data_IF_182091908197
#
_entry.id   IF_182091908197
#
_cell.length_a   1.000
_cell.length_b   1.000
_cell.length_c   1.000
_cell.angle_alpha   90.00
_cell.angle_beta   90.00
_cell.angle_gamma   90.00
#
_symmetry.space_group_name_H-M   'P 1'
#
loop_
_entity.id
_entity.type
_entity.pdbx_description
1 polymer ?
#
# COMPACT_ATOMS: atom_id res chain seq x y z
N UNK A 1 -1.25 -8.66 -43.58
CA UNK A 1 -1.45 -9.91 -43.09
C UNK A 1 -1.75 -9.69 -40.99
N UNK A 2 -3.00 -10.21 -40.84
CA UNK A 2 -2.96 -10.57 -39.57
C UNK A 2 -2.85 -11.68 -38.81
N UNK A 3 -2.00 -12.50 -38.31
CA UNK A 3 -2.04 -13.12 -37.34
C UNK A 3 -2.22 -12.95 -35.79
N UNK A 4 -3.71 -13.32 -35.48
CA UNK A 4 -4.12 -13.96 -34.38
C UNK A 4 -3.68 -14.73 -33.87
N UNK A 5 -2.99 -14.61 -32.91
CA UNK A 5 -2.71 -15.82 -31.66
C UNK A 5 -3.45 -16.06 -30.61
N UNK A 6 -4.62 -17.25 -30.72
CA UNK A 6 -5.63 -17.36 -29.74
C UNK A 6 -4.53 -18.63 -28.74
N UNK A 7 -4.51 -18.37 -27.62
CA UNK A 7 -4.13 -18.66 -26.25
C UNK A 7 -5.48 -19.48 -25.73
N UNK A 8 -5.51 -20.59 -25.52
CA UNK A 8 -6.38 -21.50 -25.20
C UNK A 8 -5.94 -22.43 -24.15
N UNK A 9 -6.61 -21.52 -22.55
CA UNK A 9 -6.16 -22.21 -21.27
C UNK A 9 -7.41 -23.27 -21.07
N UNK A 10 -6.76 -24.57 -20.78
CA UNK A 10 -7.69 -25.72 -19.96
C UNK A 10 -7.57 -25.69 -18.76
N UNK A 11 -9.01 -25.78 -18.57
CA UNK A 11 -9.61 -25.86 -17.00
C UNK A 11 -9.27 -27.15 -16.34
N UNK A 12 -8.27 -27.43 -15.51
CA UNK A 12 -8.50 -28.89 -15.02
C UNK A 12 -9.07 -28.54 -13.26
N UNK A 13 -10.58 -29.15 -13.60
CA UNK A 13 -11.15 -29.78 -12.58
C UNK A 13 -10.72 -30.89 -11.60
N UNK A 14 -10.54 -31.03 -10.37
CA UNK A 14 -10.10 -31.92 -9.48
C UNK A 14 -11.14 -31.89 -8.51
N UNK A 15 -12.24 -32.95 -8.64
CA UNK A 15 -12.83 -33.06 -7.36
C UNK A 15 -12.25 -34.21 -6.35
N UNK A 16 -12.29 -34.02 -4.96
CA UNK A 16 -12.05 -35.23 -4.13
C UNK A 16 -13.38 -35.37 -3.19
N UNK A 17 -13.70 -36.53 -3.59
CA UNK A 17 -15.13 -37.00 -2.94
C UNK A 17 -14.50 -37.49 -1.22
N UNK A 18 -15.24 -36.58 -0.35
CA UNK A 18 -15.24 -36.99 1.40
C UNK A 18 -15.98 -38.31 1.66
N UNK A 19 -15.67 -39.29 2.03
CA UNK A 19 -16.75 -40.17 2.45
C UNK A 19 -16.29 -40.32 4.17
N UNK A 20 -17.67 -40.74 4.52
CA UNK A 20 -18.26 -40.44 5.94
C UNK A 20 -18.24 -42.33 6.37
N UNK A 21 -18.19 -42.38 7.55
CA UNK A 21 -18.67 -43.55 8.04
C UNK A 21 -18.19 -43.74 9.52
N UNK A 22 -19.84 -43.30 10.30
CA UNK A 22 -19.96 -43.78 11.83
C UNK A 22 -20.19 -45.37 11.76
N UNK A 23 -19.93 -45.96 12.75
CA UNK A 23 -20.93 -47.02 13.16
C UNK A 23 -21.33 -46.56 14.47
N UNK A 24 -22.58 -47.13 15.02
CA UNK A 24 -23.34 -46.84 16.07
C UNK A 24 -23.26 -48.39 16.69
N UNK A 25 -23.05 -48.83 18.06
CA UNK A 25 -23.65 -49.82 18.79
C UNK A 25 -23.10 -49.94 20.38
N UNK A 26 -23.39 -50.56 21.55
CA UNK A 26 -24.88 -50.50 22.08
C UNK A 26 -24.58 -50.43 23.73
N UNK A 27 -25.61 -51.02 23.85
CA UNK A 27 -25.60 -50.08 25.88
C UNK A 27 -25.27 -51.47 26.44
N UNK A 28 -24.22 -51.64 27.89
CA UNK A 28 -25.61 -52.06 28.63
C UNK A 28 -25.11 -52.06 29.93
N UNK A 29 -25.96 -51.95 30.94
CA UNK A 29 -26.51 -51.68 32.29
C UNK A 29 -25.28 -52.21 32.94
N UNK A 30 -24.93 -51.84 34.29
CA UNK A 30 -25.12 -52.24 35.61
C UNK A 30 -24.54 -51.03 37.18
N UNK A 31 -25.64 -50.92 38.02
CA UNK A 31 -25.22 -50.17 38.76
C UNK A 31 -25.29 -51.43 40.30
N UNK A 32 -25.15 -51.34 41.37
CA UNK A 32 -24.77 -49.92 42.10
C UNK A 32 -23.14 -50.78 42.84
N UNK A 33 -22.52 -49.49 43.88
CA UNK A 33 -22.22 -49.35 44.94
C UNK A 33 -21.97 -48.05 45.15
N UNK A 34 -22.55 -47.68 46.34
CA UNK A 34 -22.12 -46.43 47.34
C UNK A 34 -20.70 -46.34 47.72
N UNK A 35 -19.50 -45.05 47.58
CA UNK A 35 -19.02 -44.61 48.59
C UNK A 35 -18.91 -43.42 48.61
N UNK A 36 -19.47 -42.65 49.88
CA UNK A 36 -19.24 -41.47 49.85
C UNK A 36 -17.89 -40.78 50.18
N UNK A 37 -17.20 -40.18 49.57
CA UNK A 37 -15.89 -39.03 50.00
C UNK A 37 -16.05 -38.28 49.80
N UNK A 38 -16.69 -37.07 49.99
CA UNK A 38 -16.33 -35.46 50.32
C UNK A 38 -14.84 -35.22 50.15
N UNK A 39 -14.99 -34.81 48.76
CA UNK A 39 -13.83 -34.33 47.96
C UNK A 39 -14.15 -32.32 47.91
N UNK A 40 -13.51 -31.93 48.70
CA UNK A 40 -13.51 -29.95 48.73
C UNK A 40 -13.28 -29.53 47.13
N UNK A 41 -13.82 -28.50 46.74
CA UNK A 41 -13.31 -28.36 45.08
C UNK A 41 -11.83 -27.77 45.23
N UNK A 42 -10.75 -28.07 44.63
CA UNK A 42 -9.64 -27.55 44.70
C UNK A 42 -10.02 -27.02 43.41
N UNK A 43 -9.93 -25.15 44.07
CA UNK A 43 -10.12 -24.15 43.19
C UNK A 43 -8.97 -23.98 42.27
N UNK A 44 -8.72 -24.58 41.46
CA UNK A 44 -7.84 -24.15 40.28
C UNK A 44 -7.37 -22.50 39.84
N UNK A 45 -6.74 -21.90 40.70
CA UNK A 45 -6.32 -20.86 40.07
C UNK A 45 -5.30 -20.61 38.68
N UNK A 46 -6.12 -20.58 37.56
CA UNK A 46 -6.12 -20.22 36.48
C UNK A 46 -4.81 -19.00 36.50
N UNK A 47 -3.87 -19.13 36.53
CA UNK A 47 -2.89 -18.08 36.33
C UNK A 47 -3.12 -17.38 35.32
N UNK A 48 -3.63 -16.09 35.04
CA UNK A 48 -3.94 -14.91 33.87
C UNK A 48 -3.17 -15.15 32.47
N UNK A 49 -3.40 -16.10 31.20
CA UNK A 49 -2.57 -15.95 30.44
C UNK A 49 -1.87 -14.58 29.87
N UNK A 50 -0.39 -14.60 30.21
CA UNK A 50 -0.03 -13.23 29.80
C UNK A 50 -0.67 -12.28 28.41
N UNK A 51 -1.28 -11.31 28.91
CA UNK A 51 -2.08 -10.38 28.22
C UNK A 51 -1.00 -10.04 27.45
N UNK A 52 -1.68 -10.62 25.95
CA UNK A 52 -0.68 -10.59 24.78
C UNK A 52 -0.49 -8.47 24.48
N UNK A 53 0.57 -8.48 24.34
CA UNK A 53 1.28 -6.56 24.22
C UNK A 53 0.95 -6.20 22.76
N UNK A 54 0.10 -5.14 23.30
CA UNK A 54 -0.09 -4.41 22.00
C UNK A 54 0.48 -4.33 20.95
N UNK A 55 0.60 -4.30 19.71
CA UNK A 55 1.55 -3.93 18.72
C UNK A 55 1.60 -2.59 18.17
N UNK A 56 2.69 -2.20 17.98
CA UNK A 56 2.62 -1.04 17.04
C UNK A 56 3.17 -0.98 15.58
N UNK A 57 2.22 -0.77 14.37
CA UNK A 57 2.34 -1.58 13.41
C UNK A 57 2.70 0.32 12.26
N UNK A 58 3.66 0.12 12.06
CA UNK A 58 4.01 1.11 11.06
C UNK A 58 4.20 0.76 8.88
N UNK A 59 4.20 1.75 8.63
CA UNK A 59 4.58 1.24 7.01
C UNK A 59 5.86 1.00 6.90
N UNK A 60 6.19 0.05 5.73
CA UNK A 60 7.19 -0.89 5.33
C UNK A 60 8.39 0.15 5.67
N UNK A 61 9.63 0.25 5.40
CA UNK A 61 10.25 0.88 5.59
C UNK A 61 10.89 1.43 3.94
N UNK A 62 11.06 2.31 3.29
CA UNK A 62 11.26 2.72 2.10
C UNK A 62 12.76 2.49 1.32
N UNK A 63 11.97 1.34 -0.05
CA UNK A 63 13.12 0.40 -0.63
C UNK A 63 14.33 1.70 -0.77
N UNK A 64 13.74 3.06 -1.40
CA UNK A 64 15.08 4.06 -1.78
C UNK A 64 15.48 4.72 -0.31
N UNK A 65 15.12 4.77 0.86
CA UNK A 65 15.61 5.33 1.98
C UNK A 65 17.02 5.89 1.51
N UNK A 66 17.99 4.67 1.48
CA UNK A 66 19.25 5.04 0.88
C UNK A 66 19.91 6.02 -0.67
N UNK A 67 18.80 5.79 -1.49
CA UNK A 67 19.33 5.96 -2.58
C UNK A 67 19.58 7.34 -2.44
N UNK A 68 21.22 7.80 -3.28
CA UNK A 68 21.40 9.09 -3.64
C UNK A 68 21.14 9.59 -5.12
N UNK A 69 19.87 10.53 -4.15
CA UNK A 69 19.10 11.38 -5.24
C UNK A 69 20.23 12.37 -6.17
N UNK A 70 20.97 12.87 -5.72
CA UNK A 70 21.75 13.85 -6.39
C UNK A 70 22.47 13.32 -7.33
N UNK A 71 22.86 12.29 -7.01
CA UNK A 71 23.78 11.51 -8.12
C UNK A 71 23.06 10.08 -8.45
N UNK A 72 22.06 9.77 -8.92
CA UNK A 72 21.27 8.33 -8.95
C UNK A 72 22.16 7.34 -10.44
N UNK A 73 22.74 6.40 -9.56
CA UNK A 73 23.39 5.20 -10.09
C UNK A 73 22.54 4.44 -10.76
N UNK A 74 21.79 4.08 -10.67
CA UNK A 74 20.65 3.24 -10.78
C UNK A 74 19.16 4.24 -10.98
N UNK A 75 18.97 3.70 -12.54
CA UNK A 75 17.43 4.21 -12.61
C UNK A 75 16.37 3.88 -11.75
N UNK A 76 15.22 5.45 -11.66
CA UNK A 76 14.22 4.83 -10.76
C UNK A 76 13.18 5.36 -11.72
N UNK A 77 11.65 5.07 -10.62
CA UNK A 77 10.46 5.19 -11.14
C UNK A 77 9.79 6.19 -10.30
N UNK A 78 9.09 6.89 -9.76
CA UNK A 78 8.60 7.25 -8.31
C UNK A 78 7.59 7.99 -8.57
N UNK A 79 7.17 8.48 -7.32
CA UNK A 79 5.55 9.72 -7.50
C UNK A 79 6.79 10.91 -7.15
N UNK A 80 6.37 11.85 -7.69
CA UNK A 80 6.83 13.49 -7.25
C UNK A 80 5.93 14.90 -7.26
N UNK A 81 6.63 15.27 -6.70
CA UNK A 81 5.64 16.71 -6.66
C UNK A 81 7.01 17.86 -6.89
N UNK A 82 6.57 18.93 -7.93
CA UNK A 82 7.19 20.50 -7.83
C UNK A 82 5.97 21.12 -8.47
N UNK A 83 7.01 22.36 -8.82
CA UNK A 83 6.52 23.33 -9.30
C UNK A 83 7.13 24.04 -10.35
N UNK A 84 6.21 25.06 -11.14
CA UNK A 84 7.26 25.63 -12.72
C UNK A 84 8.40 26.56 -11.81
N UNK A 85 8.21 26.79 -11.03
CA UNK A 85 9.31 27.25 -10.35
C UNK A 85 10.59 26.94 -10.27
N UNK A 86 10.40 25.31 -9.88
CA UNK A 86 11.66 24.23 -9.70
C UNK A 86 12.00 23.95 -11.37
N UNK A 87 12.09 24.43 -12.28
CA UNK A 87 12.65 24.53 -13.74
C UNK A 87 13.42 25.40 -13.54
N UNK A 88 14.69 24.82 -14.33
CA UNK A 88 15.93 25.98 -14.30
C UNK A 88 16.37 25.83 -15.93
N UNK A 89 16.39 26.60 -15.83
CA UNK A 89 17.38 26.83 -17.42
C UNK A 89 18.79 27.69 -17.60
N UNK A 90 19.95 26.76 -17.97
CA UNK A 90 20.92 27.58 -17.85
C UNK A 90 21.80 26.95 -18.77
N UNK A 91 22.06 27.92 -20.00
CA UNK A 91 22.01 27.93 -21.69
C UNK A 91 21.41 26.62 -22.40
N UNK A 92 22.11 25.28 -22.72
CA UNK A 92 20.88 24.01 -23.21
C UNK A 92 20.46 23.69 -22.16
N UNK A 93 20.96 23.84 -21.04
CA UNK A 93 20.43 22.59 -19.90
C UNK A 93 19.40 22.96 -19.31
N UNK A 94 18.04 22.24 -19.29
CA UNK A 94 17.13 22.19 -18.25
C UNK A 94 17.38 21.25 -17.50
N UNK A 95 17.23 21.60 -16.06
CA UNK A 95 17.50 20.69 -15.20
C UNK A 95 16.13 21.24 -14.03
N UNK A 96 15.52 20.14 -13.27
CA UNK A 96 14.27 20.44 -12.69
C UNK A 96 14.75 19.56 -11.40
N UNK A 97 13.98 20.13 -10.28
CA UNK A 97 14.30 20.29 -9.11
C UNK A 97 13.09 19.36 -8.02
N UNK A 98 12.78 18.38 -7.82
CA UNK A 98 11.72 17.36 -7.47
C UNK A 98 11.84 16.89 -6.59
N UNK A 99 11.09 16.75 -5.39
CA UNK A 99 10.78 15.99 -4.04
C UNK A 99 10.30 14.67 -4.93
N UNK A 100 10.91 13.81 -3.97
CA UNK A 100 10.80 12.18 -4.33
C UNK A 100 10.23 11.55 -3.55
N UNK A 101 8.92 10.77 -3.60
CA UNK A 101 8.45 9.75 -2.62
C UNK A 101 8.73 8.37 -2.76
N UNK A 102 7.84 7.44 -2.07
CA UNK A 102 7.17 6.53 -1.83
C UNK A 102 5.90 5.96 -1.34
N UNK A 103 5.42 4.80 -2.10
CA UNK A 103 3.81 4.83 -1.58
C UNK A 103 4.38 4.06 -0.07
N UNK A 104 3.37 4.56 0.91
CA UNK A 104 3.42 4.19 2.29
C UNK A 104 2.69 2.37 1.89
N UNK A 105 3.47 1.57 2.37
CA UNK A 105 2.60 0.13 2.00
C UNK A 105 3.29 -0.37 3.54
N UNK A 106 1.98 -1.23 4.40
CA UNK A 106 2.03 -2.51 5.13
C UNK A 106 2.06 -3.51 5.05
N UNK A 107 2.81 -4.67 6.14
CA UNK A 107 3.11 -5.81 5.84
C UNK A 107 1.44 -6.39 5.98
N UNK A 108 0.98 -7.63 4.70
CA UNK A 108 -0.37 -8.31 5.00
C UNK A 108 -0.31 -9.00 6.13
N UNK A 109 0.36 -9.57 6.95
CA UNK A 109 0.01 -10.14 7.91
C UNK A 109 0.31 -9.29 8.85
N UNK A 110 0.75 -8.24 9.52
CA UNK A 110 0.47 -7.14 10.17
C UNK A 110 -0.93 -7.15 10.36
N UNK A 111 -1.24 -6.52 9.08
CA UNK A 111 -2.15 -6.03 9.40
C UNK A 111 -3.42 -7.15 9.53
N UNK A 112 -3.51 -7.98 9.09
CA UNK A 112 -4.47 -9.08 9.24
C UNK A 112 -4.47 -9.25 11.10
N UNK A 113 -3.31 -9.48 11.92
CA UNK A 113 -3.56 -9.46 12.79
C UNK A 113 -3.79 -8.18 14.26
N UNK A 114 -4.32 -7.80 13.18
CA UNK A 114 -4.80 -5.72 13.63
C UNK A 114 -5.79 -6.23 14.96
N UNK A 115 -5.69 -5.97 15.93
CA UNK A 115 -7.09 -5.68 17.05
C UNK A 115 -6.99 -4.71 18.14
N UNK A 116 -8.26 -4.73 18.61
CA UNK A 116 -8.18 -3.30 19.44
C UNK A 116 -7.31 -3.35 20.60
N UNK A 117 -6.71 -2.61 21.12
CA UNK A 117 -5.65 -1.80 21.72
C UNK A 117 -4.07 -1.73 21.16
N UNK A 118 -3.78 -2.22 19.81
CA UNK A 118 -2.67 -2.19 19.28
C UNK A 118 -2.63 -0.56 18.47
N UNK A 119 -2.08 -0.12 18.14
CA UNK A 119 -1.65 1.21 17.01
C UNK A 119 -1.03 0.89 16.16
N UNK A 120 -1.24 1.66 15.17
CA UNK A 120 -1.33 2.01 13.58
C UNK A 120 -0.89 3.12 13.07
N UNK A 121 0.38 3.35 12.78
CA UNK A 121 0.88 5.07 12.05
C UNK A 121 0.40 4.76 10.28
N UNK A 122 -0.07 5.72 9.90
CA UNK A 122 0.02 5.93 8.63
C UNK A 122 -0.31 7.19 7.90
N UNK A 123 0.01 7.63 7.01
CA UNK A 123 -0.13 9.39 6.72
C UNK A 123 0.84 10.31 7.53
N UNK A 124 1.42 9.56 8.74
CA UNK A 124 2.28 10.99 9.55
C UNK A 124 1.40 10.75 10.76
N UNK A 125 -0.27 9.95 10.79
CA UNK A 125 -0.97 10.32 12.09
C UNK A 125 -1.00 8.71 12.68
N UNK A 126 -0.72 8.42 13.92
CA UNK A 126 -0.68 7.45 15.00
C UNK A 126 -2.29 7.30 15.75
N UNK A 127 -2.77 6.27 15.34
CA UNK A 127 -4.44 5.83 15.93
C UNK A 127 -4.58 4.42 16.71
N UNK A 128 -5.05 4.94 17.84
CA UNK A 128 -5.03 3.64 18.73
C UNK A 128 -6.45 2.98 17.83
N UNK A 129 -6.31 1.77 17.57
CA UNK A 129 -7.11 0.71 17.44
C UNK A 129 -8.21 0.38 18.48
N UNK A 130 -9.23 0.70 18.12
CA UNK A 130 -10.70 -0.25 19.13
C UNK A 130 -11.24 -0.58 18.05
N UNK A 131 -11.58 -0.60 16.60
CA UNK A 131 -11.70 -1.32 15.93
C UNK A 131 -11.58 -1.84 14.53
N UNK A 132 -11.65 -3.13 14.42
CA UNK A 132 -11.23 -3.39 12.73
C UNK A 132 -12.11 -4.78 12.44
N UNK A 133 -12.24 -3.97 10.76
CA UNK A 133 -13.16 -4.52 9.95
C UNK A 133 -13.08 -4.97 8.41
N UNK A 134 -12.95 -5.92 8.35
CA UNK A 134 -13.14 -6.46 7.23
C UNK A 134 -14.24 -5.75 5.97
N UNK A 135 -13.90 -5.11 4.52
CA UNK A 135 -14.35 -4.81 3.65
C UNK A 135 -14.68 -5.87 2.41
N UNK A 136 -16.01 -5.41 2.31
CA UNK A 136 -16.79 -6.93 1.07
C UNK A 136 -15.70 -6.52 -0.26
N UNK A 137 -15.32 -5.34 -0.36
CA UNK A 137 -14.60 -5.51 -1.89
C UNK A 137 -12.72 -5.58 -1.40
N UNK A 138 -12.56 -5.85 -0.50
CA UNK A 138 -11.54 -6.59 0.73
C UNK A 138 -10.63 -4.78 0.83
N UNK A 139 -9.76 -5.60 1.57
CA UNK A 139 -9.31 -4.42 2.88
C UNK A 139 -9.63 -4.06 4.12
N UNK A 140 -9.52 -3.11 4.58
CA UNK A 140 -9.62 -2.68 6.33
C UNK A 140 -10.00 -1.70 6.51
N UNK A 141 -11.36 -1.35 7.41
CA UNK A 141 -11.38 -0.31 7.77
C UNK A 141 -10.59 -0.47 9.62
N UNK A 142 -9.89 0.56 9.58
CA UNK A 142 -9.93 1.00 11.53
C UNK A 142 -10.60 2.15 11.97
N UNK A 143 -11.31 1.88 13.44
CA UNK A 143 -12.08 2.90 13.69
C UNK A 143 -13.10 3.48 12.63
N UNK A 144 -13.74 2.81 11.98
CA UNK A 144 -14.71 2.68 10.90
C UNK A 144 -14.32 3.50 9.68
N UNK A 145 -12.83 3.62 9.43
CA UNK A 145 -12.51 3.98 8.23
C UNK A 145 -12.25 5.85 7.75
N UNK A 146 -11.65 5.82 7.20
CA UNK A 146 -11.60 7.45 6.68
C UNK A 146 -12.96 8.29 6.92
N UNK A 147 -13.51 7.90 6.83
CA UNK A 147 -14.98 8.86 6.86
C UNK A 147 -15.69 9.31 8.03
N UNK A 148 -15.08 8.53 8.91
CA UNK A 148 -15.01 8.49 10.62
C UNK A 148 -13.86 8.83 11.28
N UNK A 149 -12.39 9.41 10.96
CA UNK A 149 -11.78 9.94 11.13
C UNK A 149 -10.44 9.02 11.80
N UNK A 150 -10.94 7.30 11.25
CA UNK A 150 -10.05 6.12 11.21
C UNK A 150 -9.52 6.22 9.87
N UNK A 151 -9.04 5.16 9.89
CA UNK A 151 -7.91 4.56 8.66
C UNK A 151 -8.72 3.60 7.60
N UNK A 152 -8.35 3.78 6.42
CA UNK A 152 -9.44 2.50 5.25
C UNK A 152 -7.65 2.13 4.64
N UNK A 153 -7.40 0.77 4.76
CA UNK A 153 -6.34 0.19 4.08
C UNK A 153 -7.33 -1.05 2.90
N UNK A 154 -6.17 -0.81 2.47
CA UNK A 154 -6.70 -1.51 0.68
C UNK A 154 -5.35 -2.53 0.44
N UNK A 155 -5.59 -3.73 0.16
CA UNK A 155 -4.85 -4.73 -0.18
C UNK A 155 -4.29 -4.18 -1.97
N UNK A 156 -2.66 -4.42 -1.76
CA UNK A 156 -2.03 -3.84 -3.00
C UNK A 156 -0.78 -5.46 -3.51
N UNK A 157 0.05 -5.23 -4.47
CA UNK A 157 0.41 -6.02 -4.63
C UNK A 157 1.74 -6.41 -3.86
N UNK A 158 2.33 -8.06 -3.95
CA UNK A 158 3.49 -8.55 -3.07
C UNK A 158 2.67 -8.88 -1.71
N UNK A 159 1.91 -8.93 -1.27
CA UNK A 159 1.09 -9.42 -0.06
C UNK A 159 1.26 -7.88 1.01
N UNK A 160 0.75 -6.60 0.56
CA UNK A 160 0.74 -5.46 0.87
C UNK A 160 -0.55 -4.70 1.36
N UNK A 161 -0.70 -4.24 2.04
CA UNK A 161 -1.80 -2.92 1.88
C UNK A 161 -1.35 -1.17 2.06
N UNK A 162 -1.97 -0.80 1.07
CA UNK A 162 -1.79 1.17 1.24
C UNK A 162 -3.08 1.49 2.03
N UNK A 163 -2.73 2.93 2.15
CA UNK A 163 -3.73 3.58 3.09
C UNK A 163 -4.26 4.58 2.05
N UNK A 164 -5.88 4.57 1.79
CA UNK A 164 -6.68 5.42 1.30
C UNK A 164 -7.52 6.44 1.74
N UNK A 165 -7.64 7.45 1.62
CA UNK A 165 -7.79 8.62 1.96
C UNK A 165 -8.49 9.19 1.13
N UNK A 166 -9.65 10.36 1.91
CA UNK A 166 -10.57 11.17 0.37
C UNK A 166 -10.17 11.07 -0.37
N UNK A 167 -11.17 11.30 -1.37
CA UNK A 167 -10.46 11.33 -3.38
C UNK A 167 -9.95 10.21 -3.75
N UNK A 168 -10.04 8.94 -2.96
CA UNK A 168 -8.57 7.68 -3.69
C UNK A 168 -7.19 7.99 -3.58
N UNK A 169 -7.17 9.44 -2.70
CA UNK A 169 -5.24 9.89 -2.44
C UNK A 169 -5.15 8.91 -1.62
N UNK A 170 -3.74 8.41 -1.94
CA UNK A 170 -2.93 7.59 -0.95
C UNK A 170 -1.79 8.26 -0.20
N UNK A 171 -1.13 7.64 0.40
CA UNK A 171 -0.45 7.88 1.36
C UNK A 171 1.50 7.79 1.13
N UNK A 172 2.18 8.81 0.89
CA UNK A 172 3.49 8.90 0.47
C UNK A 172 4.43 9.23 2.05
N UNK A 173 5.76 8.60 1.41
CA UNK A 173 6.42 9.16 2.80
C UNK A 173 7.47 10.18 1.76
N UNK A 174 7.83 11.19 1.69
CA UNK A 174 9.42 11.70 1.51
C UNK A 174 10.73 11.23 1.45
N UNK A 175 11.00 10.81 0.29
CA UNK A 175 12.35 10.20 0.17
C UNK A 175 13.55 11.14 0.39
N UNK A 176 13.33 12.04 -0.30
CA UNK A 176 14.23 13.46 -0.30
C UNK A 176 14.04 14.29 -1.88
N UNK A 177 14.92 15.13 -1.85
CA UNK A 177 14.83 16.19 -3.06
C UNK A 177 15.87 15.66 -4.19
N UNK A 178 15.75 15.56 -5.71
CA UNK A 178 16.67 15.53 -6.62
C UNK A 178 16.50 16.72 -7.18
N UNK A 179 17.59 16.95 -8.23
CA UNK A 179 17.87 17.93 -8.70
C UNK A 179 18.80 17.46 -10.26
N UNK A 180 18.00 17.15 -11.21
CA UNK A 180 18.43 16.54 -12.17
C UNK A 180 18.14 17.16 -13.43
N UNK A 181 19.09 16.81 -14.37
CA UNK A 181 18.62 17.24 -15.86
C UNK A 181 17.07 16.28 -16.69
N UNK A 182 16.97 17.25 -17.50
CA UNK A 182 16.15 16.70 -18.41
C UNK A 182 16.78 15.91 -19.58
N UNK A 183 16.46 14.78 -20.14
CA UNK A 183 17.37 14.06 -21.26
C UNK A 183 17.23 14.46 -22.29
N UNK A 184 17.43 14.21 -23.47
CA UNK A 184 17.16 15.01 -24.81
C UNK A 184 16.21 14.55 -25.41
N UNK A 185 15.84 13.37 -24.66
CA UNK A 185 14.56 13.10 -25.96
C UNK A 185 13.40 12.77 -24.49
N UNK A 186 13.46 13.86 -23.51
CA UNK A 186 12.65 14.19 -21.81
C UNK A 186 11.33 14.26 -23.05
N UNK A 187 10.08 13.93 -22.14
CA UNK A 187 8.85 14.14 -22.76
C UNK A 187 8.20 13.77 -21.32
N UNK A 188 7.38 14.81 -21.09
CA UNK A 188 6.08 15.07 -20.05
C UNK A 188 4.82 14.68 -20.88
N UNK A 189 4.49 13.64 -20.37
CA UNK A 189 2.50 13.42 -20.73
C UNK A 189 1.95 14.16 -19.45
N UNK A 190 1.68 15.36 -20.02
CA UNK A 190 0.51 15.65 -19.39
C UNK A 190 -1.28 15.62 -19.69
N UNK A 191 -1.63 14.83 -18.62
CA UNK A 191 -2.99 14.24 -18.90
C UNK A 191 -4.52 14.96 -17.74
N UNK A 192 -3.66 16.45 -17.12
CA UNK A 192 -4.60 16.85 -16.09
C UNK A 192 -5.87 17.46 -17.01
N UNK A 193 -6.21 17.35 -17.67
CA UNK A 193 -7.42 17.53 -18.70
C UNK A 193 -7.84 16.63 -19.64
N UNK A 194 -7.45 15.39 -19.64
CA UNK A 194 -7.81 13.65 -20.11
C UNK A 194 -7.78 14.34 -21.58
N UNK A 195 -6.35 14.93 -22.24
CA UNK A 195 -5.78 15.17 -23.41
C UNK A 195 -4.53 14.43 -23.95
N UNK A 196 -3.78 13.87 -22.88
CA UNK A 196 -2.43 13.02 -22.76
C UNK A 196 -1.72 14.38 -23.64
N UNK A 197 -1.86 15.61 -23.80
CA UNK A 197 -0.63 16.55 -23.76
C UNK A 197 0.69 16.18 -23.88
N UNK A 198 1.48 16.05 -25.07
CA UNK A 198 2.96 16.05 -24.88
C UNK A 198 3.46 17.10 -24.72
N UNK A 199 4.68 17.50 -23.61
CA UNK A 199 5.24 18.25 -23.67
C UNK A 199 6.93 17.85 -23.71
N UNK A 200 8.16 19.08 -24.51
CA UNK A 200 9.63 19.04 -24.61
C UNK A 200 9.91 19.10 -23.16
N UNK A 201 11.50 19.09 -23.13
CA UNK A 201 12.01 20.30 -21.73
C UNK A 201 11.89 21.34 -22.28
N UNK A 202 12.16 21.62 -23.88
CA UNK A 202 12.12 23.21 -23.94
C UNK A 202 10.37 23.85 -23.55
N UNK A 203 9.37 22.91 -23.84
CA UNK A 203 7.73 23.56 -23.03
C UNK A 203 7.89 23.80 -21.46
N UNK A 204 9.04 22.53 -20.61
CA UNK A 204 9.05 22.92 -19.15
C UNK A 204 9.34 24.35 -18.96
N UNK A 205 10.11 24.94 -19.63
CA UNK A 205 10.71 26.27 -19.48
C UNK A 205 9.10 27.50 -19.34
N UNK A 206 8.53 27.03 -19.84
CA UNK A 206 7.44 27.80 -20.13
C UNK A 206 6.27 27.21 -19.35
N UNK A 207 6.01 26.20 -18.29
CA UNK A 207 5.71 26.06 -17.60
C UNK A 207 4.29 27.61 -16.93
N UNK A 208 3.40 27.04 -16.24
CA UNK A 208 2.33 27.78 -15.71
C UNK A 208 2.38 27.10 -14.79
N UNK A 209 2.18 27.49 -13.25
CA UNK A 209 1.57 26.55 -12.71
C UNK A 209 -0.32 26.87 -12.37
N UNK A 210 -1.01 26.19 -13.20
CA UNK A 210 -2.08 25.88 -12.93
C UNK A 210 -2.79 25.36 -12.41
N UNK A 211 -3.56 25.82 -11.45
CA UNK A 211 -4.53 25.85 -10.10
C UNK A 211 -4.41 23.87 -9.90
N UNK A 212 -3.89 23.40 -10.57
CA UNK A 212 -3.13 21.17 -10.32
C UNK A 212 -1.92 21.15 -10.45
N UNK A 213 -0.63 21.91 -9.61
CA UNK A 213 0.23 21.35 -9.30
C UNK A 213 0.74 19.94 -9.70
N UNK A 214 1.84 20.16 -10.10
CA UNK A 214 2.42 18.44 -10.13
C UNK A 214 2.52 17.95 -8.51
N UNK A 215 1.41 16.89 -8.25
CA UNK A 215 2.13 16.54 -6.51
C UNK A 215 1.72 15.07 -6.94
N UNK A 216 2.01 14.78 -5.33
CA UNK A 216 2.47 13.05 -4.94
C UNK A 216 1.60 12.28 -5.91
N UNK A 217 0.33 12.49 -5.45
CA UNK A 217 -0.92 11.67 -6.11
C UNK A 217 -1.23 11.68 -7.64
N UNK A 218 -0.56 12.87 -8.72
CA UNK A 218 -1.22 12.57 -9.71
C UNK A 218 0.20 12.74 -10.51
N UNK A 219 1.62 12.49 -10.34
CA UNK A 219 2.41 13.05 -10.96
C UNK A 219 3.83 11.93 -10.84
N UNK A 220 4.34 11.28 -11.84
CA UNK A 220 5.60 10.44 -11.17
C UNK A 220 6.50 10.51 -12.75
N UNK A 221 7.54 10.46 -11.91
CA UNK A 221 9.41 10.39 -13.02
C UNK A 221 9.39 9.41 -12.97
N UNK A 222 9.90 9.21 -14.23
CA UNK A 222 11.63 8.20 -14.21
C UNK A 222 12.57 8.61 -14.55
N UNK A 223 13.71 8.19 -14.09
CA UNK A 223 15.10 8.67 -14.06
C UNK A 223 15.98 7.42 -14.49
N UNK A 224 16.89 7.97 -15.12
CA UNK A 224 17.72 7.04 -15.95
C UNK A 224 18.79 7.37 -16.07
N UNK A 225 20.13 6.80 -15.82
CA UNK A 225 21.57 7.39 -15.88
C UNK A 225 21.85 8.17 -15.41
N UNK A 226 21.30 8.90 -14.32
CA UNK A 226 21.10 10.38 -13.63
C UNK A 226 20.40 11.71 -14.47
N UNK A 227 19.59 11.26 -15.46
CA UNK A 227 18.73 12.01 -15.65
C UNK A 227 17.34 11.92 -15.91
N UNK A 228 16.28 13.00 -15.85
CA UNK A 228 14.83 12.56 -15.91
C UNK A 228 14.17 12.33 -17.01
N UNK A 229 13.77 11.37 -18.07
CA UNK A 229 13.67 11.01 -19.71
C UNK A 229 12.14 10.78 -19.92
N UNK A 230 10.96 11.09 -18.56
CA UNK A 230 9.82 10.99 -18.92
C UNK A 230 9.25 11.44 -17.05
N UNK A 231 7.86 12.29 -17.37
CA UNK A 231 7.48 12.34 -16.58
C UNK A 231 5.81 12.10 -17.01
N UNK A 232 4.89 11.80 -16.07
CA UNK A 232 3.51 11.30 -16.10
C UNK A 232 2.80 11.66 -15.58
N UNK A 233 1.40 13.02 -15.55
CA UNK A 233 0.67 13.79 -14.99
C UNK A 233 -0.46 13.06 -15.31
N UNK A 234 -1.40 12.06 -13.91
CA UNK A 234 -2.27 11.66 -14.43
C UNK A 234 -3.44 12.61 -14.09
N UNK A 235 -5.02 12.49 -14.79
CA UNK A 235 -5.88 12.91 -14.54
C UNK A 235 -6.67 12.93 -13.35
N UNK A 236 -6.89 13.81 -12.13
CA UNK A 236 -7.23 13.56 -11.24
C UNK A 236 -9.12 14.31 -11.42
N UNK A 237 -10.09 13.37 -10.71
CA UNK A 237 -11.41 14.08 -11.66
C UNK A 237 -11.49 14.94 -10.26
#
# INVERSE_FOLDING_TARGET
MKKRLILVIALCLTALTACSTNPTSSAQSAQPSQSTQTAQPAESTQSPAPAAQAKDIKPQPMAMANMDLKHPKEGFTAPVSFTAADVKKDGDKITLTMKVYEQELFDAVEVSQLKAGDTLTAGGETVKVTEVKERKAGGVTINGGYEKGGITLFPGDGGTYYQVKENDAKTYQEVGTATLPLGDKFELIDNANNDNKKLTAQDMTTLKDAGNSFNVNNTTATVENGVITNITRAYMP
#
